data_IF_621458952920
#
_entry.id   IF_621458952920
#
_cell.length_a   1.000
_cell.length_b   1.000
_cell.length_c   1.000
_cell.angle_alpha   90.00
_cell.angle_beta   90.00
_cell.angle_gamma   90.00
#
_symmetry.space_group_name_H-M   'P 1'
#
loop_
_entity.id
_entity.type
_entity.pdbx_description
1 polymer ?
#
# COMPACT_ATOMS: atom_id res chain seq x y z
N UNK A 1 13.57 8.96 18.11
CA UNK A 1 13.13 10.17 18.16
C UNK A 1 12.30 9.89 17.10
N UNK A 2 11.02 10.24 17.08
CA UNK A 2 10.07 10.56 16.04
C UNK A 2 10.68 11.61 15.19
N UNK A 3 10.38 11.66 14.14
CA UNK A 3 10.92 12.81 13.25
C UNK A 3 9.89 13.38 13.08
N UNK A 4 10.06 14.98 13.89
CA UNK A 4 9.10 15.76 13.94
C UNK A 4 8.28 16.06 12.68
N UNK A 5 7.40 15.69 12.16
CA UNK A 5 6.84 15.39 10.60
C UNK A 5 6.37 17.00 10.61
N UNK A 6 6.75 17.84 9.75
CA UNK A 6 6.46 19.14 9.77
C UNK A 6 5.42 19.58 9.05
N UNK A 7 4.50 20.41 8.85
CA UNK A 7 3.29 20.75 8.68
C UNK A 7 3.20 20.61 7.44
N UNK A 8 4.14 21.35 6.63
CA UNK A 8 4.16 20.37 5.23
C UNK A 8 4.10 18.98 5.10
N UNK A 9 4.65 18.34 5.63
CA UNK A 9 4.35 16.89 5.65
C UNK A 9 3.03 16.37 5.73
N UNK A 10 2.35 16.93 6.49
CA UNK A 10 1.19 16.36 6.69
C UNK A 10 -0.08 17.02 5.63
N UNK A 11 0.86 18.25 5.44
CA UNK A 11 0.03 18.61 3.92
C UNK A 11 -0.05 17.55 2.72
N UNK A 12 1.28 17.02 2.17
CA UNK A 12 1.57 16.06 1.29
C UNK A 12 0.58 14.86 1.58
N UNK A 13 0.64 14.32 2.95
CA UNK A 13 -0.17 13.26 2.92
C UNK A 13 -1.78 13.81 2.80
N UNK A 14 -1.94 14.51 3.40
CA UNK A 14 -3.53 14.78 3.50
C UNK A 14 -3.66 14.96 1.63
N UNK A 15 -2.97 15.47 0.77
CA UNK A 15 -3.29 15.53 -0.63
C UNK A 15 -3.31 13.64 -1.15
N UNK A 16 -2.34 13.12 -0.66
CA UNK A 16 -2.52 11.87 -1.00
C UNK A 16 -3.59 11.32 -0.94
N UNK A 17 -3.78 11.12 0.39
CA UNK A 17 -5.02 10.74 0.97
C UNK A 17 -6.30 10.96 0.00
N UNK A 18 -6.31 12.17 -0.26
CA UNK A 18 -7.55 12.99 -1.02
C UNK A 18 -7.54 12.03 -2.02
N UNK A 19 -6.30 12.23 -2.79
CA UNK A 19 -6.15 11.68 -4.32
C UNK A 19 -6.69 10.23 -4.09
N UNK A 20 -6.22 9.63 -3.34
CA UNK A 20 -6.69 7.89 -3.23
C UNK A 20 -8.16 8.08 -2.99
N UNK A 21 -9.20 8.49 -2.18
CA UNK A 21 -10.13 8.99 -2.23
C UNK A 21 -10.74 9.37 -3.22
N UNK A 22 -10.45 9.99 -3.86
CA UNK A 22 -11.21 10.89 -5.30
C UNK A 22 -11.11 9.60 -6.56
N UNK A 23 -9.85 9.14 -6.26
CA UNK A 23 -9.90 7.66 -6.87
C UNK A 23 -10.72 6.32 -6.62
N UNK A 24 -10.55 6.24 -5.44
CA UNK A 24 -12.51 4.89 -4.80
C UNK A 24 -13.52 5.88 -5.16
N UNK A 25 -14.43 7.21 -5.24
CA UNK A 25 -14.99 7.77 -5.54
C UNK A 25 -14.90 7.60 -7.30
N UNK A 26 -14.05 7.82 -8.09
CA UNK A 26 -14.38 7.50 -9.21
C UNK A 26 -14.58 6.04 -9.93
N UNK A 27 -13.91 5.13 -8.81
CA UNK A 27 -14.11 3.32 -9.50
C UNK A 27 -15.30 3.40 -9.33
N UNK A 28 -16.06 3.66 -8.01
CA UNK A 28 -17.45 3.59 -8.06
C UNK A 28 -18.05 4.21 -8.79
N UNK A 29 -18.08 5.00 -8.73
CA UNK A 29 -19.43 6.02 -9.63
C UNK A 29 -19.10 6.78 -10.95
N UNK A 30 -18.17 6.17 -11.31
CA UNK A 30 -17.58 6.95 -12.70
C UNK A 30 -18.06 6.50 -13.98
N UNK A 31 -17.82 6.38 -15.28
CA UNK A 31 -19.03 5.78 -16.17
C UNK A 31 -19.22 4.66 -16.50
N UNK A 32 -20.46 4.91 -16.90
CA UNK A 32 -20.71 3.47 -17.20
C UNK A 32 -19.76 2.40 -17.76
N UNK A 33 -18.75 2.83 -18.60
CA UNK A 33 -17.69 1.48 -19.47
C UNK A 33 -17.01 1.18 -18.05
N UNK A 34 -16.16 1.96 -17.11
CA UNK A 34 -15.48 1.55 -16.01
C UNK A 34 -16.56 0.42 -15.40
N UNK A 35 -17.89 0.57 -15.35
CA UNK A 35 -18.51 -0.97 -14.47
C UNK A 35 -18.63 -1.62 -15.29
N UNK A 36 -18.39 -1.51 -16.77
CA UNK A 36 -18.78 -2.81 -17.20
C UNK A 36 -17.30 -3.56 -17.69
N UNK A 37 -16.13 -2.93 -17.79
CA UNK A 37 -15.09 -3.65 -17.70
C UNK A 37 -14.38 -4.02 -15.98
N UNK A 38 -14.70 -3.29 -15.46
CA UNK A 38 -14.69 -3.73 -13.73
C UNK A 38 -15.53 -4.47 -13.26
N UNK A 39 -15.81 -5.57 -13.11
CA UNK A 39 -17.49 -6.47 -12.44
C UNK A 39 -16.80 -5.75 -10.54
N UNK A 40 -15.83 -5.89 -10.25
CA UNK A 40 -15.39 -5.55 -9.17
C UNK A 40 -15.23 -4.08 -8.68
N UNK A 41 -15.26 -2.91 -9.76
CA UNK A 41 -15.50 -1.60 -9.65
C UNK A 41 -16.24 -0.97 -8.04
N UNK A 42 -16.95 -1.63 -7.11
CA UNK A 42 -17.33 -0.82 -6.14
C UNK A 42 -16.28 -1.59 -5.12
N UNK A 43 -16.14 -2.89 -5.11
CA UNK A 43 -15.38 -3.12 -3.83
C UNK A 43 -14.17 -2.54 -3.95
N UNK A 44 -13.26 -2.52 -5.09
CA UNK A 44 -12.32 -1.87 -5.29
C UNK A 44 -12.23 -0.09 -5.02
N UNK A 45 -13.18 0.85 -5.30
CA UNK A 45 -13.64 2.02 -4.92
C UNK A 45 -13.39 1.85 -3.67
N UNK A 46 -14.19 0.82 -2.70
CA UNK A 46 -14.35 0.84 -1.18
C UNK A 46 -13.06 0.66 -0.59
N UNK A 47 -12.18 0.12 -1.29
CA UNK A 47 -10.53 -0.40 -0.64
C UNK A 47 -9.69 1.08 -0.91
N UNK A 48 -10.01 1.72 -2.10
CA UNK A 48 -9.02 2.93 -2.09
C UNK A 48 -9.34 3.83 -0.93
N UNK A 49 -10.96 3.91 -0.63
CA UNK A 49 -11.41 5.15 0.32
C UNK A 49 -11.07 4.07 1.96
N UNK A 50 -10.81 3.28 2.12
CA UNK A 50 -10.76 2.62 3.13
C UNK A 50 -8.76 2.78 3.65
N UNK A 51 -8.17 2.70 2.10
CA UNK A 51 -7.29 2.98 2.27
C UNK A 51 -6.72 4.35 2.77
N UNK A 52 -7.16 5.31 1.83
CA UNK A 52 -7.08 6.67 2.65
C UNK A 52 -7.41 6.87 3.83
N UNK A 53 -8.55 6.66 3.99
CA UNK A 53 -8.61 6.50 5.81
C UNK A 53 -7.38 5.84 6.71
N UNK A 54 -7.30 4.96 5.97
CA UNK A 54 -5.96 4.41 6.87
C UNK A 54 -4.59 5.44 6.76
N UNK A 55 -4.50 6.03 5.55
CA UNK A 55 -3.37 6.52 5.62
C UNK A 55 -3.43 7.92 6.63
N UNK A 56 -4.51 8.61 6.59
CA UNK A 56 -5.05 9.46 7.76
C UNK A 56 -4.61 9.38 8.90
N UNK A 57 -5.33 7.62 9.29
CA UNK A 57 -4.69 7.66 10.48
C UNK A 57 -3.32 7.03 10.41
N UNK A 58 -2.43 6.58 10.05
CA UNK A 58 -1.17 6.44 10.30
C UNK A 58 -0.32 7.60 10.39
N UNK A 59 -1.22 8.89 10.30
CA UNK A 59 -0.55 10.12 11.05
C UNK A 59 -0.39 10.11 12.47
N UNK A 60 -1.63 9.50 13.21
CA UNK A 60 -1.85 9.70 14.71
C UNK A 60 -1.46 8.91 15.13
N UNK A 61 -1.96 7.46 14.46
CA UNK A 61 -1.89 6.35 15.61
C UNK A 61 -0.53 4.94 14.75
N UNK A 62 0.70 4.66 15.46
CA UNK A 62 2.14 3.95 15.30
C UNK A 62 1.09 2.51 15.17
N UNK A 63 0.17 1.80 15.50
CA UNK A 63 -0.45 0.45 14.99
C UNK A 63 -1.13 1.14 13.54
N UNK A 64 -1.80 1.88 12.84
CA UNK A 64 -2.18 2.27 11.48
C UNK A 64 -0.84 2.45 10.56
N UNK A 65 -0.12 3.08 11.05
CA UNK A 65 1.20 3.34 10.45
C UNK A 65 1.84 2.05 10.28
N UNK A 66 2.01 0.85 10.92
CA UNK A 66 2.38 -0.56 11.21
C UNK A 66 1.63 -1.30 10.67
N UNK A 67 0.29 -1.06 10.47
CA UNK A 67 -1.06 -1.53 8.99
C UNK A 67 -0.34 -0.86 7.57
N UNK A 68 -0.84 0.38 7.46
CA UNK A 68 -0.42 0.81 6.29
C UNK A 68 1.03 0.70 5.87
N UNK A 69 2.00 -0.04 6.30
CA UNK A 69 3.53 -0.42 6.28
C UNK A 69 2.98 -1.97 5.88
N UNK A 70 2.70 -2.44 6.55
CA UNK A 70 2.73 -3.98 6.02
C UNK A 70 2.03 -3.81 4.48
N UNK A 71 0.56 -3.27 4.34
CA UNK A 71 0.35 -3.30 3.16
C UNK A 71 0.55 -2.98 2.01
N UNK A 72 1.56 -1.92 2.43
CA UNK A 72 1.98 -1.33 1.02
C UNK A 72 3.15 -2.25 0.47
N UNK A 73 4.20 -2.52 1.67
CA UNK A 73 5.24 -3.86 1.45
C UNK A 73 4.96 -4.76 1.19
N UNK A 74 3.50 -5.43 1.27
CA UNK A 74 2.78 -6.49 1.25
C UNK A 74 2.51 -6.82 -0.62
N UNK A 75 2.06 -5.36 -0.79
CA UNK A 75 1.48 -5.11 -2.05
C UNK A 75 2.41 -5.42 -3.03
N UNK A 76 4.03 -4.19 -2.64
CA UNK A 76 5.52 -4.21 -3.53
C UNK A 76 5.74 -5.61 -3.28
N UNK A 77 6.25 -6.65 -2.37
CA UNK A 77 6.53 -7.81 -2.65
C UNK A 77 5.96 -8.47 -3.67
N UNK A 78 4.62 -8.81 -2.89
CA UNK A 78 3.61 -9.61 -4.30
C UNK A 78 4.25 -9.29 -5.55
N UNK A 79 3.57 -8.00 -5.99
CA UNK A 79 3.97 -7.16 -7.55
C UNK A 79 5.29 -7.94 -7.70
N UNK A 80 6.24 -7.85 -6.70
CA UNK A 80 7.69 -8.50 -7.31
C UNK A 80 7.97 -9.83 -7.47
N UNK A 81 7.50 -10.50 -6.89
CA UNK A 81 7.29 -12.16 -6.70
C UNK A 81 6.38 -12.46 -8.11
N UNK A 82 5.44 -11.40 -8.08
CA UNK A 82 4.89 -11.92 -9.72
C UNK A 82 5.56 -11.57 -10.84
N UNK A 83 6.46 -10.79 -10.73
CA UNK A 83 6.72 -9.76 -12.05
C UNK A 83 8.48 -11.25 -12.25
N UNK A 84 9.32 -11.30 -10.70
CA UNK A 84 10.30 -12.45 -11.41
C UNK A 84 9.84 -14.20 -11.80
N UNK A 85 8.37 -14.38 -11.77
CA UNK A 85 7.94 -15.72 -11.32
C UNK A 85 7.44 -15.52 -12.80
N UNK A 86 6.42 -14.35 -13.39
CA UNK A 86 5.71 -14.55 -14.60
C UNK A 86 6.17 -13.86 -15.88
N UNK A 87 7.86 -13.16 -15.70
CA UNK A 87 8.35 -12.24 -16.45
C UNK A 87 9.34 -13.17 -17.15
N UNK A 88 8.85 -13.90 -18.31
CA UNK A 88 9.66 -14.65 -19.30
C UNK A 88 10.56 -13.91 -20.23
N UNK A 89 10.75 -12.78 -19.97
CA UNK A 89 11.47 -11.72 -20.72
C UNK A 89 12.47 -11.32 -20.36
N UNK A 90 12.80 -11.57 -19.23
CA UNK A 90 13.88 -10.97 -17.96
C UNK A 90 14.43 -12.16 -17.98
N UNK A 91 16.03 -11.65 -17.63
CA UNK A 91 17.29 -12.53 -17.75
C UNK A 91 17.03 -13.29 -16.29
N UNK A 92 17.47 -14.13 -16.04
CA UNK A 92 18.00 -14.96 -14.93
C UNK A 92 18.45 -14.59 -13.53
N UNK A 93 19.09 -13.56 -13.70
CA UNK A 93 19.54 -12.89 -12.33
C UNK A 93 18.83 -11.89 -12.02
N UNK A 94 17.81 -11.45 -13.32
CA UNK A 94 16.69 -9.90 -13.13
C UNK A 94 15.57 -10.44 -12.12
N UNK A 95 14.94 -11.58 -12.90
CA UNK A 95 14.24 -12.89 -12.02
C UNK A 95 14.66 -13.24 -10.48
N UNK A 96 15.65 -13.30 -10.81
CA UNK A 96 15.98 -13.66 -9.37
C UNK A 96 16.13 -12.77 -8.10
N UNK A 97 16.26 -11.12 -8.79
CA UNK A 97 16.32 -9.90 -7.87
C UNK A 97 14.96 -9.73 -7.44
N UNK A 98 14.17 -9.85 -8.51
CA UNK A 98 12.73 -9.62 -8.09
C UNK A 98 11.90 -10.69 -6.97
N UNK A 99 12.69 -11.78 -7.29
CA UNK A 99 11.69 -12.81 -6.01
C UNK A 99 13.01 -12.11 -5.29
N UNK A 100 13.78 -11.93 -4.84
CA UNK A 100 14.41 -11.81 -3.50
C UNK A 100 14.28 -10.44 -3.02
N UNK A 101 13.72 -9.48 -3.67
CA UNK A 101 13.22 -7.70 -3.05
C UNK A 101 11.86 -8.24 -2.51
N UNK A 102 11.48 -9.41 -3.49
CA UNK A 102 9.42 -10.33 -3.15
C UNK A 102 9.63 -10.47 -1.78
N UNK A 103 10.68 -11.16 -1.44
CA UNK A 103 10.78 -12.22 -0.10
C UNK A 103 10.79 -11.57 1.11
N UNK A 104 11.65 -10.15 0.80
CA UNK A 104 12.66 -9.56 1.78
C UNK A 104 11.25 -8.33 1.80
N UNK A 105 10.53 -8.11 0.85
CA UNK A 105 9.34 -6.91 1.14
C UNK A 105 8.35 -7.70 1.58
N UNK A 106 8.31 -9.11 1.81
CA UNK A 106 7.27 -9.75 2.45
C UNK A 106 7.73 -10.18 4.32
N UNK A 107 8.67 -10.62 4.23
CA UNK A 107 9.32 -10.70 5.89
C UNK A 107 8.91 -9.25 6.12
N UNK A 108 9.50 -8.09 5.52
CA UNK A 108 8.92 -6.76 6.06
C UNK A 108 7.43 -6.64 6.75
N UNK A 109 7.12 -6.95 5.70
CA UNK A 109 5.27 -6.68 5.49
C UNK A 109 5.05 -7.90 6.94
N UNK A 110 5.58 -8.33 7.31
CA UNK A 110 5.33 -9.64 8.20
C UNK A 110 6.09 -9.13 9.42
N UNK A 111 6.48 -8.41 10.42
CA UNK A 111 7.23 -7.96 10.55
C UNK A 111 6.33 -6.39 11.32
N UNK A 112 6.01 -5.58 10.14
CA UNK A 112 5.20 -4.53 10.30
C UNK A 112 3.64 -5.10 10.54
N UNK A 113 3.28 -6.33 10.69
CA UNK A 113 1.73 -7.06 10.80
C UNK A 113 2.23 -7.02 12.33
N UNK A 114 3.19 -7.85 12.78
CA UNK A 114 3.51 -8.31 14.46
C UNK A 114 3.44 -6.82 14.91
N UNK A 115 4.04 -5.60 14.54
CA UNK A 115 4.15 -4.55 15.19
C UNK A 115 2.95 -3.51 15.57
N UNK A 116 2.11 -4.19 14.05
CA UNK A 116 0.70 -3.87 14.93
C UNK A 116 -0.14 -4.08 15.83
N UNK A 117 0.32 -5.76 16.38
CA UNK A 117 -0.24 -6.29 17.70
C UNK A 117 0.20 -5.68 18.71
N UNK A 118 1.64 -5.62 18.66
CA UNK A 118 2.51 -5.11 19.64
C UNK A 118 2.65 -3.63 20.17
N UNK A 119 2.16 -2.51 18.87
CA UNK A 119 2.32 -1.62 19.13
C UNK A 119 4.02 -0.30 18.94
N UNK A 120 4.46 -1.35 18.66
CA UNK A 120 5.98 -0.85 18.42
C UNK A 120 5.97 -0.24 17.37
N UNK A 121 7.07 0.84 16.93
CA UNK A 121 6.90 1.64 15.49
C UNK A 121 7.82 0.36 14.90
N UNK A 122 7.24 0.35 13.74
CA UNK A 122 8.30 -0.60 12.70
C UNK A 122 9.55 0.14 11.57
N UNK A 123 9.09 1.48 12.08
CA UNK A 123 10.37 2.63 11.55
C UNK A 123 11.50 2.95 12.53
N UNK A 124 11.01 2.62 13.66
CA UNK A 124 12.50 3.10 14.81
C UNK A 124 13.40 2.28 14.86
#
# INVERSE_FOLDING_TARGET
MDPKITGFDRIKYLLVALGGAAVGGVVMFGPAELREEIPWHRELGMGFIAFAALMLAALFFVRAKALLLAIVSGLVAAGAIFTGAAGEDLATWQRGLFILLGAGGGIFAIACLVSVFSGEDPSA
#
